data_IF_891627713010
#
_entry.id   IF_891627713010
#
_cell.length_a   1.000
_cell.length_b   1.000
_cell.length_c   1.000
_cell.angle_alpha   90.00
_cell.angle_beta   90.00
_cell.angle_gamma   90.00
#
_symmetry.space_group_name_H-M   'P 1'
#
loop_
_entity.id
_entity.type
_entity.pdbx_description
1 polymer ?
#
# COMPACT_ATOMS: atom_id res chain seq x y z
N UNK A 1 -4.34 -10.60 -26.96
CA UNK A 1 -3.01 -9.50 -26.89
C UNK A 1 -3.46 -9.31 -25.14
N UNK A 2 -2.71 -8.51 -24.18
CA UNK A 2 -2.85 -8.47 -22.95
C UNK A 2 -3.29 -7.08 -22.73
N UNK A 3 -4.38 -6.87 -22.30
CA UNK A 3 -5.18 -5.41 -22.58
C UNK A 3 -3.84 -4.73 -21.44
N UNK A 4 -2.78 -3.94 -21.58
CA UNK A 4 -2.41 -3.27 -20.61
C UNK A 4 -3.45 -1.86 -19.44
N UNK A 5 -3.07 -2.46 -18.26
CA UNK A 5 -4.17 -2.04 -17.32
C UNK A 5 -3.41 -0.54 -17.16
N UNK A 6 -4.08 0.40 -17.82
CA UNK A 6 -3.69 1.85 -17.46
C UNK A 6 -3.98 2.26 -15.95
N UNK A 7 -2.86 1.75 -15.27
CA UNK A 7 -2.87 3.24 -13.91
C UNK A 7 -2.30 4.36 -14.11
N UNK A 8 -3.55 4.63 -14.51
CA UNK A 8 -2.91 6.60 -15.36
C UNK A 8 -3.85 7.13 -13.68
N UNK A 9 -2.23 7.35 -13.01
CA UNK A 9 -2.12 8.05 -11.85
C UNK A 9 -1.84 9.38 -12.97
N UNK A 10 -2.21 10.11 -12.40
CA UNK A 10 -2.21 11.69 -12.44
C UNK A 10 -0.72 12.01 -11.51
N UNK A 11 0.44 13.08 -12.46
CA UNK A 11 1.41 13.54 -11.52
C UNK A 11 1.42 13.90 -10.41
N UNK A 12 0.66 13.43 -9.31
CA UNK A 12 0.55 14.48 -8.33
C UNK A 12 1.48 13.23 -7.15
N UNK A 13 2.76 13.46 -6.75
CA UNK A 13 3.83 12.73 -6.38
C UNK A 13 3.64 13.04 -4.40
N UNK A 14 3.18 12.59 -3.90
CA UNK A 14 2.60 13.20 -2.52
C UNK A 14 3.77 13.70 -2.00
N UNK A 15 4.68 13.04 -2.11
CA UNK A 15 6.00 13.16 -1.37
C UNK A 15 6.72 14.46 -2.18
N UNK A 16 6.37 14.93 -3.28
CA UNK A 16 6.95 16.51 -3.58
C UNK A 16 6.00 17.32 -2.51
N UNK A 17 4.80 17.02 -2.19
CA UNK A 17 3.98 17.84 -1.33
C UNK A 17 5.05 17.71 -0.33
N UNK A 18 5.33 16.61 0.24
CA UNK A 18 5.93 16.78 1.71
C UNK A 18 7.34 17.41 1.51
N UNK A 19 8.20 17.48 0.54
CA UNK A 19 9.23 18.06 -0.40
C UNK A 19 9.38 19.73 -0.06
N UNK A 20 8.21 20.18 -0.70
CA UNK A 20 7.80 21.37 -0.93
C UNK A 20 7.00 22.61 0.62
N UNK A 21 6.33 21.22 1.10
CA UNK A 21 5.95 21.57 2.93
C UNK A 21 6.69 22.34 3.79
N UNK A 22 7.85 21.18 3.64
CA UNK A 22 9.09 21.07 4.73
C UNK A 22 10.50 22.16 4.24
N UNK A 23 10.54 22.09 3.22
CA UNK A 23 10.68 23.47 2.16
C UNK A 23 10.77 25.00 2.87
N UNK A 24 8.64 25.01 3.21
CA UNK A 24 8.57 26.02 3.19
C UNK A 24 7.76 26.52 4.65
N UNK A 25 8.06 25.10 5.46
CA UNK A 25 8.27 25.54 6.79
C UNK A 25 9.52 25.98 7.31
N UNK A 26 10.16 25.63 6.95
CA UNK A 26 11.83 26.83 7.63
C UNK A 26 12.63 25.27 8.50
N UNK A 27 11.77 23.97 8.22
CA UNK A 27 12.38 23.13 9.58
C UNK A 27 14.02 22.98 9.18
N UNK A 28 14.75 23.26 10.01
CA UNK A 28 16.20 23.26 9.50
C UNK A 28 16.46 22.24 9.57
N UNK A 29 15.75 21.16 10.53
CA UNK A 29 16.51 19.70 10.44
C UNK A 29 16.18 18.82 9.46
N UNK A 30 15.28 19.37 8.37
CA UNK A 30 14.96 18.62 7.21
C UNK A 30 15.98 18.52 6.19
N UNK A 31 16.45 17.52 6.01
CA UNK A 31 17.64 17.52 4.87
C UNK A 31 17.36 17.05 3.47
N UNK A 32 16.66 18.22 2.52
CA UNK A 32 16.07 18.45 1.20
C UNK A 32 16.72 17.59 0.21
N UNK A 33 18.56 17.48 0.50
CA UNK A 33 18.79 16.29 -0.39
C UNK A 33 18.79 15.08 -0.24
N UNK A 34 18.64 14.62 1.00
CA UNK A 34 17.81 13.52 1.61
C UNK A 34 17.11 12.57 1.27
N UNK A 35 16.11 13.43 1.56
CA UNK A 35 14.25 13.43 0.80
C UNK A 35 14.63 13.42 -0.88
N UNK A 36 15.20 14.04 -1.60
CA UNK A 36 15.33 14.10 -3.36
C UNK A 36 15.70 12.67 -3.50
N UNK A 37 16.88 12.28 -2.84
CA UNK A 37 17.66 11.11 -2.95
C UNK A 37 16.66 9.74 -3.04
N UNK A 38 15.83 10.13 -1.83
CA UNK A 38 14.91 8.84 -1.08
C UNK A 38 13.98 9.35 -2.60
N UNK A 39 13.26 10.01 -3.08
CA UNK A 39 12.39 10.10 -3.81
C UNK A 39 12.51 9.23 -5.20
N UNK A 40 13.72 9.88 -5.88
CA UNK A 40 14.08 9.02 -6.68
C UNK A 40 13.83 7.59 -6.98
N UNK A 41 14.43 6.77 -5.72
CA UNK A 41 14.14 5.55 -5.08
C UNK A 41 12.58 5.09 -5.30
N UNK A 42 12.05 6.00 -4.45
CA UNK A 42 10.48 5.78 -4.49
C UNK A 42 9.96 5.77 -5.77
N UNK A 43 10.64 6.73 -6.88
CA UNK A 43 9.76 6.62 -8.46
C UNK A 43 9.76 5.48 -9.07
N UNK A 44 10.56 4.67 -8.54
CA UNK A 44 10.44 3.18 -9.70
C UNK A 44 9.17 2.67 -9.03
N UNK A 45 8.61 2.00 -10.07
CA UNK A 45 7.26 1.19 -9.93
C UNK A 45 7.23 -0.23 -10.18
N UNK A 46 6.72 -1.24 -9.44
CA UNK A 46 6.64 -2.20 -10.42
C UNK A 46 6.47 -2.50 -11.60
N UNK A 47 7.17 -3.47 -12.05
CA UNK A 47 7.33 -3.66 -13.68
C UNK A 47 8.55 -2.73 -13.91
N UNK A 48 8.66 -1.29 -13.89
CA UNK A 48 9.84 -0.85 -14.64
C UNK A 48 11.17 -1.87 -14.21
N UNK A 49 11.75 -2.02 -15.37
CA UNK A 49 13.48 -2.76 -15.35
C UNK A 49 13.89 -1.36 -15.02
N UNK A 50 14.56 -0.15 -15.95
CA UNK A 50 15.00 0.48 -16.34
C UNK A 50 14.16 2.00 -16.18
N UNK A 51 15.04 3.51 -16.04
CA UNK A 51 14.46 4.75 -16.23
C UNK A 51 15.17 5.80 -16.54
N UNK A 52 15.65 6.30 -17.47
CA UNK A 52 16.27 7.59 -17.98
C UNK A 52 15.78 8.61 -17.25
N UNK A 53 17.05 9.70 -17.03
CA UNK A 53 17.09 10.45 -16.25
C UNK A 53 15.86 11.68 -16.63
N UNK A 54 15.47 11.47 -17.83
CA UNK A 54 14.29 12.83 -18.43
C UNK A 54 12.45 12.49 -17.71
N UNK A 55 12.41 10.77 -17.58
CA UNK A 55 11.76 10.18 -16.96
C UNK A 55 11.72 10.17 -15.51
N UNK A 56 12.59 10.12 -15.06
CA UNK A 56 12.80 9.87 -13.34
C UNK A 56 12.84 11.58 -12.90
N UNK A 57 13.17 12.74 -14.06
CA UNK A 57 12.87 13.74 -13.56
C UNK A 57 11.38 14.63 -13.41
N UNK A 58 10.75 14.06 -15.01
CA UNK A 58 9.26 13.71 -14.73
C UNK A 58 8.22 13.45 -13.58
N UNK A 59 8.66 12.17 -13.00
CA UNK A 59 7.83 11.73 -12.02
C UNK A 59 8.34 12.14 -10.50
N UNK A 60 9.55 12.84 -10.63
CA UNK A 60 9.99 13.05 -9.38
C UNK A 60 10.01 14.74 -9.33
N UNK A 61 9.42 15.54 -10.44
CA UNK A 61 9.47 17.20 -10.70
C UNK A 61 10.82 17.57 -10.44
N UNK A 62 11.69 17.07 -10.06
CA UNK A 62 13.22 16.99 -9.75
C UNK A 62 13.75 17.88 -11.22
N UNK A 63 14.54 18.81 -11.16
CA UNK A 63 15.58 19.65 -12.24
C UNK A 63 16.50 18.40 -12.86
N UNK A 64 16.67 18.08 -14.06
CA UNK A 64 17.49 17.11 -15.05
C UNK A 64 18.82 17.17 -14.05
N UNK A 65 19.99 18.57 -13.69
CA UNK A 65 21.11 18.49 -13.02
C UNK A 65 21.06 18.14 -11.70
N UNK A 66 19.73 18.18 -10.92
CA UNK A 66 19.83 17.64 -9.62
C UNK A 66 19.59 15.98 -9.43
N UNK A 67 18.44 15.39 -10.76
CA UNK A 67 18.48 14.26 -11.11
C UNK A 67 19.82 13.34 -11.27
N UNK A 68 21.06 14.12 -11.96
CA UNK A 68 22.28 13.64 -12.89
C UNK A 68 23.04 13.19 -11.25
N UNK A 69 23.10 14.06 -10.69
CA UNK A 69 23.74 14.38 -9.20
C UNK A 69 23.37 13.72 -8.13
N UNK A 70 22.05 13.67 -8.28
CA UNK A 70 21.73 12.31 -6.80
C UNK A 70 21.84 10.64 -7.57
N UNK A 71 21.33 10.95 -8.75
CA UNK A 71 21.57 9.19 -9.62
C UNK A 71 23.43 8.92 -9.25
N UNK A 72 23.99 9.67 -9.65
CA UNK A 72 25.27 9.37 -9.68
C UNK A 72 25.69 8.97 -8.65
N UNK A 73 25.26 9.21 -7.35
CA UNK A 73 25.52 9.32 -5.86
C UNK A 73 25.05 8.22 -5.56
N UNK A 74 23.80 7.80 -5.99
CA UNK A 74 23.30 6.75 -5.33
C UNK A 74 23.69 5.02 -6.13
N UNK A 75 23.93 5.51 -7.14
CA UNK A 75 24.56 4.67 -8.31
C UNK A 75 26.36 3.95 -7.43
N UNK A 76 27.34 4.97 -6.62
CA UNK A 76 27.93 4.66 -6.00
C UNK A 76 28.20 4.30 -4.72
N UNK A 77 26.84 4.42 -4.02
CA UNK A 77 26.53 3.60 -3.15
C UNK A 77 25.82 2.05 -3.13
N UNK A 78 25.73 1.83 -4.61
CA UNK A 78 25.01 0.70 -4.46
C UNK A 78 23.73 0.77 -4.48
N UNK A 79 22.69 1.96 -4.83
CA UNK A 79 21.10 1.76 -4.39
C UNK A 79 21.00 1.80 -5.84
N UNK A 80 21.50 2.09 -6.94
CA UNK A 80 21.21 2.65 -8.55
C UNK A 80 22.44 1.64 -8.91
N UNK A 81 21.99 0.90 -10.16
CA UNK A 81 22.63 0.59 -11.08
C UNK A 81 22.73 1.15 -12.33
N UNK A 82 23.15 1.59 -13.54
CA UNK A 82 23.01 2.07 -14.97
C UNK A 82 23.45 1.13 -16.08
N UNK A 83 22.88 1.22 -16.95
CA UNK A 83 23.14 0.70 -17.90
C UNK A 83 23.80 1.11 -19.08
N UNK A 84 25.20 1.59 -19.49
CA UNK A 84 25.42 1.91 -20.19
C UNK A 84 24.86 2.19 -21.83
N UNK A 85 24.51 0.97 -22.45
CA UNK A 85 23.53 0.44 -23.32
C UNK A 85 22.06 1.31 -23.82
N UNK A 86 21.45 1.56 -22.65
CA UNK A 86 20.37 2.11 -22.20
C UNK A 86 20.77 3.84 -22.01
N UNK A 87 21.79 4.03 -21.52
CA UNK A 87 21.47 5.38 -20.88
C UNK A 87 20.83 5.58 -19.47
N UNK A 88 20.21 4.72 -18.63
CA UNK A 88 18.89 4.52 -18.10
C UNK A 88 19.56 3.74 -16.67
N UNK A 89 19.04 3.45 -15.40
CA UNK A 89 19.23 3.35 -14.16
C UNK A 89 18.13 2.33 -14.04
N UNK A 90 18.56 1.39 -13.29
CA UNK A 90 17.86 0.33 -12.47
C UNK A 90 18.32 0.32 -11.14
N UNK A 91 17.14 -0.18 -10.55
CA UNK A 91 17.61 -0.91 -8.96
C UNK A 91 18.60 -1.34 -8.63
N UNK A 92 19.53 -0.65 -7.49
CA UNK A 92 21.00 -1.72 -7.07
C UNK A 92 20.06 -3.10 -5.77
N UNK A 93 20.99 -3.95 -5.57
CA UNK A 93 20.78 -4.74 -4.79
C UNK A 93 20.40 -3.91 -3.08
N UNK A 94 21.13 -2.79 -3.10
CA UNK A 94 21.65 -1.67 -1.67
C UNK A 94 19.80 -2.03 -1.61
N UNK A 95 18.44 -2.07 -2.94
CA UNK A 95 17.34 -1.14 -2.24
C UNK A 95 16.88 -2.66 -1.28
N UNK A 96 17.32 -3.93 -1.70
CA UNK A 96 16.47 -5.12 -1.92
C UNK A 96 17.00 -5.64 -0.09
N UNK A 97 18.47 -5.14 0.39
CA UNK A 97 19.05 -5.22 1.82
C UNK A 97 17.85 -4.30 2.59
N UNK A 98 18.36 -3.12 2.50
CA UNK A 98 17.02 -2.46 3.37
C UNK A 98 15.58 -3.27 3.22
N UNK A 99 14.73 -3.18 2.39
CA UNK A 99 13.40 -4.07 2.53
C UNK A 99 13.51 -5.42 3.23
N UNK A 100 14.89 -6.32 3.22
CA UNK A 100 14.90 -7.30 3.94
C UNK A 100 15.52 -7.02 5.37
N UNK A 101 16.12 -6.38 5.67
CA UNK A 101 16.59 -5.88 7.29
C UNK A 101 15.37 -5.46 8.15
N UNK A 102 14.46 -4.52 6.87
CA UNK A 102 12.77 -4.18 7.54
C UNK A 102 11.88 -5.47 7.67
N UNK A 103 11.89 -6.03 7.29
CA UNK A 103 10.71 -7.43 7.00
C UNK A 103 11.47 -8.58 7.78
N UNK A 104 12.67 -8.99 8.22
CA UNK A 104 13.66 -9.92 9.38
C UNK A 104 13.26 -8.91 10.53
N UNK A 105 13.00 -7.28 11.03
CA UNK A 105 12.87 -7.44 11.97
C UNK A 105 11.38 -7.30 12.86
N UNK A 106 10.23 -7.63 11.67
CA UNK A 106 8.83 -7.79 11.99
C UNK A 106 8.40 -8.87 12.25
N UNK A 107 8.43 -9.43 13.39
CA UNK A 107 8.12 -10.45 14.01
C UNK A 107 6.41 -10.85 13.80
N UNK A 108 6.10 -10.02 13.65
CA UNK A 108 4.39 -10.30 13.04
C UNK A 108 3.90 -10.93 11.86
N UNK A 109 4.99 -10.95 10.94
CA UNK A 109 4.88 -11.51 9.67
C UNK A 109 4.75 -13.37 9.87
N UNK A 110 6.28 -13.69 11.00
CA UNK A 110 6.50 -15.23 11.17
C UNK A 110 4.99 -15.31 12.65
N UNK A 111 4.32 -15.07 13.25
CA UNK A 111 3.57 -15.60 14.04
C UNK A 111 2.54 -15.19 13.41
N UNK A 112 2.06 -14.12 11.94
CA UNK A 112 0.43 -14.50 11.21
C UNK A 112 0.60 -15.19 10.15
N UNK A 113 1.73 -15.53 9.94
CA UNK A 113 1.57 -16.10 8.08
C UNK A 113 1.25 -17.61 8.26
N UNK A 114 1.14 -18.51 9.92
CA UNK A 114 0.29 -19.85 9.67
C UNK A 114 -1.36 -19.73 9.69
N UNK A 115 -1.83 -18.95 10.41
CA UNK A 115 -3.44 -18.18 10.49
C UNK A 115 -3.84 -17.50 9.37
N UNK A 116 -2.59 -16.28 8.89
CA UNK A 116 -3.39 -16.34 6.92
C UNK A 116 -3.20 -17.37 6.45
N UNK A 117 -2.05 -18.27 6.55
CA UNK A 117 -2.47 -19.22 5.54
C UNK A 117 -3.90 -20.15 4.98
N UNK A 118 -4.07 -20.66 6.73
CA UNK A 118 -4.81 -21.11 7.08
C UNK A 118 -6.42 -20.45 6.43
N UNK A 119 -6.75 -19.34 6.88
CA UNK A 119 -7.70 -18.68 6.43
C UNK A 119 -7.49 -18.49 4.83
N UNK A 120 -6.35 -18.33 3.68
CA UNK A 120 -6.42 -18.61 2.38
C UNK A 120 -6.70 -19.49 2.18
N UNK A 121 -6.36 -20.87 2.69
CA UNK A 121 -6.57 -21.88 1.74
C UNK A 121 -8.30 -22.41 2.04
N UNK A 122 -8.67 -22.05 3.37
CA UNK A 122 -10.17 -21.45 3.66
C UNK A 122 -11.07 -20.95 2.61
N UNK A 123 -10.60 -19.50 2.31
CA UNK A 123 -11.61 -18.68 1.41
C UNK A 123 -11.37 -19.56 -0.12
N UNK A 124 -10.43 -19.96 -0.22
CA UNK A 124 -9.38 -20.10 -1.68
C UNK A 124 -9.18 -18.83 -2.37
N UNK A 125 -8.78 -17.62 -1.54
CA UNK A 125 -8.23 -16.35 -1.66
C UNK A 125 -6.78 -16.02 -1.42
N UNK A 126 -6.95 -14.51 -1.78
CA UNK A 126 -5.49 -14.14 -1.55
C UNK A 126 -5.63 -13.27 0.17
N UNK A 127 -4.61 -13.27 1.21
CA UNK A 127 -4.71 -13.05 2.46
C UNK A 127 -3.59 -11.97 2.46
N UNK A 128 -3.34 -10.74 2.46
CA UNK A 128 -2.61 -9.81 2.88
C UNK A 128 -2.83 -9.41 4.48
N UNK A 129 -1.03 -9.06 4.95
CA UNK A 129 -0.66 -7.88 5.82
C UNK A 129 -0.56 -6.82 5.30
N UNK A 130 -0.56 -5.75 5.70
CA UNK A 130 0.35 -4.24 5.23
C UNK A 130 0.26 -3.13 6.10
N UNK A 131 0.98 -2.42 6.12
CA UNK A 131 1.53 -1.31 6.98
C UNK A 131 1.40 -0.14 6.23
N UNK A 132 0.89 1.06 7.07
CA UNK A 132 0.82 2.23 6.32
C UNK A 132 2.32 3.15 5.83
N UNK A 133 2.14 3.33 4.39
CA UNK A 133 3.12 4.49 4.14
C UNK A 133 2.57 5.53 3.75
N UNK A 134 2.79 6.57 3.81
CA UNK A 134 1.90 8.03 4.00
C UNK A 134 0.51 7.49 3.09
N UNK A 135 0.38 7.52 2.77
CA UNK A 135 -1.03 7.74 1.11
C UNK A 135 -1.11 6.14 0.95
N UNK A 136 -0.45 5.10 1.02
CA UNK A 136 -0.36 3.59 0.27
C UNK A 136 -0.58 3.28 1.83
N UNK A 137 -0.92 1.32 1.52
CA UNK A 137 -1.00 0.40 2.03
C UNK A 137 0.85 0.13 1.56
N UNK A 138 1.54 -0.65 2.62
CA UNK A 138 2.70 -1.64 2.06
C UNK A 138 2.17 -2.80 2.43
N UNK A 139 2.42 -3.76 1.31
CA UNK A 139 1.93 -5.46 2.06
C UNK A 139 3.59 -5.76 2.44
N UNK A 140 3.37 -6.18 3.74
CA UNK A 140 4.21 -7.39 4.27
C UNK A 140 4.63 -8.41 4.45
N UNK A 141 3.26 -9.27 4.29
CA UNK A 141 3.26 -10.45 4.14
C UNK A 141 1.85 -11.00 3.30
N UNK A 142 2.07 -11.98 2.24
CA UNK A 142 1.04 -12.36 2.10
C UNK A 142 0.66 -14.21 1.60
N UNK A 143 0.08 -14.28 2.08
CA UNK A 143 -0.67 -16.42 1.67
C UNK A 143 -1.63 -16.53 0.54
N UNK A 144 -1.05 -17.17 -0.10
CA UNK A 144 -2.31 -17.48 -1.36
C UNK A 144 -3.25 -19.15 -0.54
N UNK A 145 -4.46 -18.96 -0.93
CA UNK A 145 -5.46 -19.73 -1.19
C UNK A 145 -5.85 -21.01 -2.10
N UNK A 146 -5.66 -19.82 -3.50
CA UNK A 146 -6.23 -20.54 -5.02
C UNK A 146 -4.57 -20.61 -5.62
N UNK A 147 -4.70 -21.56 -6.32
CA UNK A 147 -3.69 -21.12 -8.26
C UNK A 147 -4.25 -20.35 -8.94
N UNK A 148 -4.90 -19.74 -8.84
CA UNK A 148 -5.72 -18.84 -10.08
C UNK A 148 -5.87 -17.38 -9.27
N UNK A 149 -4.63 -16.90 -9.47
CA UNK A 149 -4.29 -15.73 -9.35
C UNK A 149 -5.14 -14.42 -10.60
N UNK A 150 -6.04 -13.98 -10.05
CA UNK A 150 -6.38 -12.76 -11.11
C UNK A 150 -5.38 -11.18 -10.72
N UNK A 151 -4.63 -11.49 -9.77
CA UNK A 151 -4.22 -10.45 -8.92
C UNK A 151 -3.09 -10.67 -8.21
N UNK A 152 -1.89 -10.28 -9.08
CA UNK A 152 -0.30 -10.19 -8.94
C UNK A 152 0.08 -9.64 -7.85
N UNK A 153 -0.06 -9.73 -6.52
CA UNK A 153 -0.05 -8.76 -5.47
C UNK A 153 1.55 -9.58 -4.61
N UNK A 154 2.53 -8.58 -4.29
CA UNK A 154 3.61 -8.98 -3.87
C UNK A 154 4.01 -8.51 -2.82
N UNK A 155 5.04 -9.16 -1.63
CA UNK A 155 5.63 -8.05 -0.60
C UNK A 155 6.41 -6.64 -0.93
N UNK A 156 5.89 -5.84 -0.55
CA UNK A 156 6.73 -4.77 -0.88
C UNK A 156 6.07 -3.61 -1.79
N UNK A 157 5.04 -4.39 -2.53
CA UNK A 157 3.77 -4.36 -3.43
C UNK A 157 2.73 -3.11 -2.35
N UNK A 158 2.80 -1.71 -2.70
CA UNK A 158 1.90 -0.30 -2.58
C UNK A 158 0.41 -0.82 -3.30
N UNK A 159 -0.64 -0.69 -2.35
CA UNK A 159 -2.00 -0.64 -2.56
C UNK A 159 -2.56 0.90 -2.07
N UNK A 160 -3.79 1.44 -2.73
CA UNK A 160 -4.36 2.39 -2.24
C UNK A 160 -5.32 2.29 -1.05
N UNK A 161 -4.98 3.29 -0.26
CA UNK A 161 -5.86 3.71 0.89
C UNK A 161 -7.55 3.38 0.69
N UNK A 162 -8.15 4.28 -0.17
CA UNK A 162 -9.34 4.92 -0.89
C UNK A 162 -10.06 3.72 -1.31
N UNK A 163 -9.44 2.71 -2.58
CA UNK A 163 -10.26 1.72 -2.94
C UNK A 163 -9.66 0.05 -2.64
N UNK A 164 -9.03 -0.01 -1.90
CA UNK A 164 -8.86 -1.20 -1.56
C UNK A 164 -9.17 -1.80 0.02
N UNK A 165 -9.97 -2.95 0.22
CA UNK A 165 -10.45 -3.13 1.70
C UNK A 165 -9.11 -3.10 2.63
N UNK A 166 -8.01 -3.39 2.54
CA UNK A 166 -6.56 -3.42 3.22
C UNK A 166 -6.25 -1.96 3.54
N UNK A 167 -6.84 -1.14 2.47
CA UNK A 167 -6.53 0.36 2.77
C UNK A 167 -7.85 1.04 3.67
N UNK A 168 -8.94 0.54 3.39
CA UNK A 168 -10.01 0.86 4.19
C UNK A 168 -10.22 0.64 5.31
N UNK A 169 -9.27 -0.96 5.86
CA UNK A 169 -8.63 -1.04 7.29
C UNK A 169 -7.99 -0.35 8.15
N UNK A 170 -7.50 0.21 7.46
CA UNK A 170 -6.13 1.24 7.87
C UNK A 170 -6.97 2.32 8.54
N UNK A 171 -7.97 2.64 7.13
CA UNK A 171 -8.56 4.40 7.58
C UNK A 171 -9.80 4.00 8.72
N UNK A 172 -10.47 2.77 9.14
CA UNK A 172 -11.08 1.96 10.09
C UNK A 172 -10.75 2.23 11.08
N UNK A 173 -9.36 1.66 11.57
CA UNK A 173 -8.65 2.06 12.76
C UNK A 173 -8.08 3.89 13.63
N UNK A 174 -8.56 4.46 12.46
CA UNK A 174 -8.71 6.15 13.00
C UNK A 174 -9.76 6.78 13.80
N UNK A 175 -9.37 7.58 14.69
CA UNK A 175 -10.69 8.67 15.02
C UNK A 175 -11.77 8.76 13.61
N UNK A 176 -13.07 9.56 14.06
CA UNK A 176 -13.48 9.58 13.32
C UNK A 176 -13.25 11.16 12.70
N UNK A 177 -12.70 12.11 13.17
CA UNK A 177 -12.43 12.99 13.02
C UNK A 177 -10.45 13.23 12.17
N UNK A 178 -10.24 12.15 12.54
CA UNK A 178 -8.75 11.71 11.66
C UNK A 178 -8.99 11.15 10.67
N UNK A 179 -10.76 10.24 10.78
CA UNK A 179 -11.05 9.73 8.79
C UNK A 179 -11.40 10.49 8.16
N UNK A 180 -11.90 11.46 8.79
CA UNK A 180 -12.77 12.75 7.73
C UNK A 180 -11.75 13.18 7.09
N UNK A 181 -11.13 14.01 7.83
CA UNK A 181 -10.03 14.27 7.04
C UNK A 181 -8.80 13.50 6.14
N UNK A 182 -8.82 12.62 6.55
CA UNK A 182 -8.33 11.30 5.56
C UNK A 182 -9.02 11.66 4.05
N UNK A 183 -10.19 11.27 4.42
CA UNK A 183 -11.20 10.90 2.96
C UNK A 183 -11.24 12.43 2.11
N UNK A 184 -10.90 13.33 2.88
CA UNK A 184 -10.89 14.81 2.17
C UNK A 184 -10.31 14.75 1.87
N UNK A 185 -8.38 14.50 2.30
CA UNK A 185 -7.36 15.16 1.42
C UNK A 185 -7.17 13.96 0.52
N UNK A 186 -7.93 12.80 0.47
CA UNK A 186 -7.43 11.52 -0.34
C UNK A 186 -8.53 11.81 -2.17
N UNK A 187 -9.74 12.15 -1.33
CA UNK A 187 -10.91 12.46 -2.24
C UNK A 187 -11.15 13.82 -3.05
N UNK A 188 -9.61 14.98 -2.76
CA UNK A 188 -9.82 16.61 -3.21
C UNK A 188 -9.31 16.74 -4.19
N UNK A 189 -8.33 15.65 -4.71
CA UNK A 189 -7.56 16.12 -6.43
C UNK A 189 -8.76 15.48 -7.49
N UNK A 190 -9.91 14.45 -6.68
CA UNK A 190 -10.84 14.09 -8.02
C UNK A 190 -11.97 15.08 -8.27
N UNK A 191 -12.67 14.43 -9.40
CA UNK A 191 -13.41 15.33 -10.15
C UNK A 191 -14.19 15.26 -9.71
N UNK A 192 -15.28 16.25 -9.33
CA UNK A 192 -16.26 16.42 -8.22
C UNK A 192 -17.45 14.98 -8.52
N UNK A 193 -17.97 14.13 -9.80
CA UNK A 193 -18.52 13.23 -9.73
C UNK A 193 -17.65 11.99 -9.08
N UNK A 194 -16.44 11.81 -9.38
CA UNK A 194 -15.45 10.40 -9.01
C UNK A 194 -15.51 10.65 -7.48
N UNK A 195 -15.13 11.93 -7.12
CA UNK A 195 -15.36 12.35 -5.48
C UNK A 195 -16.44 11.76 -4.42
N UNK A 196 -17.62 12.19 -5.31
CA UNK A 196 -19.08 11.85 -4.60
C UNK A 196 -18.99 10.65 -4.47
N UNK A 197 -18.85 9.84 -5.66
CA UNK A 197 -18.97 8.16 -5.71
C UNK A 197 -17.96 7.43 -4.79
N UNK A 198 -16.79 7.84 -4.65
CA UNK A 198 -15.63 7.43 -4.04
C UNK A 198 -15.91 7.56 -2.64
N UNK A 199 -16.19 8.62 -2.15
CA UNK A 199 -16.67 9.29 -1.00
C UNK A 199 -18.03 8.32 -0.54
N UNK A 200 -18.67 8.07 -0.86
CA UNK A 200 -19.89 7.02 -0.57
C UNK A 200 -19.69 5.70 -0.64
N UNK A 201 -18.91 5.19 -1.49
CA UNK A 201 -17.80 3.85 -1.55
C UNK A 201 -17.60 3.87 0.13
N UNK A 202 -16.67 4.63 -0.16
CA UNK A 202 -15.56 4.62 1.44
C UNK A 202 -16.49 4.89 2.58
N UNK A 203 -17.26 5.54 2.93
CA UNK A 203 -18.20 5.78 3.92
C UNK A 203 -19.42 4.38 4.30
N UNK A 204 -19.82 3.95 2.85
CA UNK A 204 -20.90 3.03 3.57
C UNK A 204 -19.86 1.65 3.82
N UNK A 205 -18.53 1.37 3.22
CA UNK A 205 -17.46 0.69 3.69
C UNK A 205 -17.21 0.96 5.41
N UNK A 206 -16.96 1.91 5.58
CA UNK A 206 -16.80 2.43 7.06
C UNK A 206 -17.82 2.00 8.07
N UNK A 207 -18.86 2.29 7.71
CA UNK A 207 -20.40 2.13 8.55
C UNK A 207 -20.23 0.73 8.55
N UNK A 208 -19.77 -0.20 7.90
CA UNK A 208 -19.57 -1.36 8.10
C UNK A 208 -19.33 -2.13 8.89
N UNK A 209 -17.77 -1.66 8.61
CA UNK A 209 -16.34 -1.21 10.24
C UNK A 209 -17.54 -1.42 11.55
N UNK A 210 -18.00 -0.25 11.85
CA UNK A 210 -18.93 -0.14 12.67
C UNK A 210 -19.67 -0.36 13.26
N UNK A 211 -20.06 -1.72 12.81
CA UNK A 211 -21.37 -2.67 12.80
C UNK A 211 -20.98 -3.89 13.21
N UNK A 212 -20.29 -4.60 12.04
CA UNK A 212 -19.62 -5.99 12.07
C UNK A 212 -18.16 -5.88 11.96
N UNK A 213 -17.46 -4.60 12.45
CA UNK A 213 -16.02 -5.02 12.82
C UNK A 213 -15.30 -5.39 11.23
N UNK A 214 -15.41 -5.08 10.11
CA UNK A 214 -15.13 -5.72 8.58
C UNK A 214 -14.98 -4.04 7.85
N UNK A 215 -14.49 -3.81 6.54
CA UNK A 215 -14.63 -2.93 5.95
C UNK A 215 -14.60 -3.76 4.69
N UNK A 216 -15.12 -3.62 3.24
CA UNK A 216 -15.22 -3.84 2.01
C UNK A 216 -14.69 -3.34 1.09
N UNK A 217 -14.18 -3.50 -0.35
CA UNK A 217 -14.04 -2.87 -1.37
C UNK A 217 -14.68 -4.07 -2.72
N UNK A 218 -15.60 -3.98 -3.16
CA UNK A 218 -16.49 -4.29 -4.74
C UNK A 218 -16.45 -3.70 -5.80
N UNK A 219 -14.98 -4.48 -6.34
CA UNK A 219 -14.23 -4.20 -7.39
C UNK A 219 -13.97 -2.41 -7.65
N UNK A 220 -13.54 -1.47 -6.61
CA UNK A 220 -13.09 -0.29 -6.42
C UNK A 220 -12.11 -0.08 -7.02
N UNK A 221 -11.10 -0.85 -6.88
CA UNK A 221 -10.14 -0.67 -7.24
C UNK A 221 -9.34 -1.37 -8.62
N UNK A 222 -9.73 -2.82 -8.43
CA UNK A 222 -9.80 -3.46 -9.74
C UNK A 222 -11.26 -4.08 -9.94
N UNK A 223 -12.18 -4.38 -10.78
CA UNK A 223 -13.66 -4.40 -11.12
C UNK A 223 -14.13 -6.11 -10.96
N UNK A 224 -12.78 -7.04 -11.31
CA UNK A 224 -12.91 -8.37 -11.40
C UNK A 224 -12.86 -8.32 -9.93
N UNK A 225 -12.19 -7.75 -8.74
CA UNK A 225 -11.83 -8.29 -7.28
C UNK A 225 -12.57 -7.78 -6.40
N UNK A 226 -13.14 -8.52 -5.73
CA UNK A 226 -13.54 -8.14 -4.61
C UNK A 226 -12.85 -8.29 -3.37
N UNK A 227 -13.05 -7.78 -2.01
CA UNK A 227 -12.33 -7.59 -0.62
C UNK A 227 -12.63 -7.45 0.65
N UNK A 228 -12.66 -8.05 1.68
CA UNK A 228 -13.06 -7.74 2.97
C UNK A 228 -11.59 -7.29 4.06
N UNK A 229 -11.55 -6.64 5.00
CA UNK A 229 -10.55 -6.20 5.49
C UNK A 229 -11.04 -5.73 6.65
N UNK A 230 -9.97 -6.09 7.56
CA UNK A 230 -9.81 -5.70 9.19
C UNK A 230 -8.58 -5.03 9.98
N UNK A 231 -9.04 -3.83 10.63
CA UNK A 231 -7.35 -3.61 11.30
C UNK A 231 -6.95 -4.59 12.28
N UNK A 232 -5.49 -4.55 12.52
CA UNK A 232 -4.84 -4.77 13.72
C UNK A 232 -4.43 -4.12 14.31
N UNK A 233 -4.86 -3.92 15.59
CA UNK A 233 -4.22 -2.82 16.77
C UNK A 233 -3.31 -3.28 17.66
N UNK A 234 -2.04 -2.54 17.74
CA UNK A 234 -1.39 -2.65 18.93
C UNK A 234 -2.07 -2.41 20.26
N UNK A 235 -1.74 -2.99 21.56
CA UNK A 235 -2.70 -3.05 22.51
C UNK A 235 -2.69 -1.81 23.11
N UNK A 236 -1.61 -0.86 22.54
CA UNK A 236 -1.08 0.14 23.42
C UNK A 236 -1.47 1.40 22.39
N UNK A 237 -2.44 0.65 21.28
CA UNK A 237 -2.52 1.78 20.19
C UNK A 237 -1.94 2.60 19.62
N UNK A 238 -0.21 2.47 19.24
CA UNK A 238 0.40 3.35 18.80
C UNK A 238 1.00 2.55 17.66
N UNK A 239 0.71 1.36 16.95
CA UNK A 239 0.59 0.89 15.71
C UNK A 239 -0.43 0.10 15.46
N UNK A 240 -0.78 0.76 13.70
CA UNK A 240 -1.90 -0.60 12.77
C UNK A 240 -1.33 -0.71 12.24
N UNK A 241 -1.72 -1.94 11.93
CA UNK A 241 -1.80 -2.89 10.37
C UNK A 241 -2.86 -3.36 10.11
N UNK A 242 -3.40 -4.02 8.76
CA UNK A 242 -4.08 -4.25 8.33
C UNK A 242 -4.30 -5.40 7.49
N UNK A 243 -4.96 -6.63 7.91
CA UNK A 243 -5.42 -7.94 6.65
C UNK A 243 -6.88 -7.64 5.72
N UNK A 244 -6.48 -8.29 4.66
CA UNK A 244 -7.25 -8.22 3.93
C UNK A 244 -7.52 -9.55 3.10
N UNK A 245 -8.73 -10.30 2.87
CA UNK A 245 -8.58 -11.33 1.65
C UNK A 245 -9.53 -10.87 0.51
N UNK A 246 -8.68 -11.29 -0.40
CA UNK A 246 -9.47 -10.85 -1.72
C UNK A 246 -8.83 -11.71 -3.20
N UNK A 247 -9.88 -11.88 -3.60
CA UNK A 247 -10.23 -12.52 -4.29
C UNK A 247 -11.07 -12.27 -5.74
N UNK A 248 -11.20 -13.26 -6.78
CA UNK A 248 -12.43 -13.03 -7.96
C UNK A 248 -13.78 -12.48 -7.70
N UNK A 249 -14.56 -11.83 -7.83
CA UNK A 249 -15.55 -11.46 -7.62
C UNK A 249 -16.78 -12.92 -7.42
N UNK A 250 -16.63 -13.83 -8.38
CA UNK A 250 -17.41 -14.92 -8.59
C UNK A 250 -17.20 -15.84 -7.78
N UNK A 251 -15.75 -15.93 -6.87
CA UNK A 251 -15.59 -16.63 -5.62
C UNK A 251 -15.73 -15.92 -4.40
N UNK A 252 -15.09 -14.48 -4.41
CA UNK A 252 -15.22 -13.63 -3.21
C UNK A 252 -16.44 -13.32 -3.47
N UNK A 253 -17.81 -13.80 -3.46
CA UNK A 253 -18.79 -13.15 -3.69
C UNK A 253 -19.33 -11.53 -2.76
N UNK A 254 -20.25 -10.58 -3.10
CA UNK A 254 -20.73 -9.47 -1.65
C UNK A 254 -21.30 -10.39 -0.39
N UNK A 255 -22.30 -11.81 -0.63
CA UNK A 255 -23.24 -12.05 0.03
C UNK A 255 -21.71 -13.14 0.92
N UNK A 256 -21.07 -13.95 0.36
CA UNK A 256 -19.87 -14.83 1.38
C UNK A 256 -19.10 -13.80 1.89
N UNK A 257 -18.58 -12.69 1.53
CA UNK A 257 -17.74 -11.56 2.29
C UNK A 257 -19.16 -10.98 3.33
N UNK A 258 -20.11 -10.57 3.42
CA UNK A 258 -21.02 -10.02 4.32
C UNK A 258 -21.24 -11.48 5.44
N UNK A 259 -21.22 -12.73 4.50
CA UNK A 259 -21.96 -13.63 5.96
C UNK A 259 -20.98 -14.64 6.42
N UNK A 260 -19.38 -14.96 5.80
CA UNK A 260 -18.83 -16.23 6.19
C UNK A 260 -17.49 -15.43 6.05
N UNK A 261 -16.87 -14.51 5.03
CA UNK A 261 -15.36 -13.84 5.11
C UNK A 261 -15.33 -12.63 5.53
N UNK A 262 -16.30 -11.76 6.07
CA UNK A 262 -15.73 -10.85 7.30
C UNK A 262 -15.85 -11.40 8.78
N UNK A 263 -16.79 -12.05 8.90
CA UNK A 263 -16.76 -12.86 10.16
C UNK A 263 -15.60 -13.69 10.90
N UNK A 264 -15.33 -14.22 9.52
CA UNK A 264 -13.49 -14.97 9.86
C UNK A 264 -12.67 -13.97 9.72
N UNK A 265 -12.77 -13.00 9.23
CA UNK A 265 -11.73 -12.32 9.31
C UNK A 265 -11.00 -11.20 10.59
N UNK A 266 -13.19 -11.41 11.49
CA UNK A 266 -12.46 -10.34 12.77
C UNK A 266 -12.13 -11.86 13.45
N UNK A 267 -12.24 -12.88 13.27
CA UNK A 267 -11.63 -13.99 14.20
C UNK A 267 -10.23 -13.97 13.66
N UNK A 268 -9.76 -14.05 13.04
CA UNK A 268 -8.56 -13.77 12.66
C UNK A 268 -7.52 -13.00 13.00
N UNK A 269 -8.12 -11.74 12.86
CA UNK A 269 -7.60 -10.56 13.90
C UNK A 269 -7.40 -10.99 15.51
N UNK A 270 -8.38 -11.27 15.85
CA UNK A 270 -8.10 -11.60 17.15
C UNK A 270 -7.53 -12.55 17.39
N UNK A 271 -7.48 -13.48 16.46
CA UNK A 271 -6.41 -15.08 16.64
C UNK A 271 -4.82 -14.22 16.68
N UNK A 272 -4.75 -13.63 15.90
CA UNK A 272 -3.40 -12.73 15.59
C UNK A 272 -2.61 -12.29 17.11
N UNK A 273 -4.44 -11.19 17.13
CA UNK A 273 -3.76 -10.05 18.53
C UNK A 273 -3.67 -11.25 19.69
N UNK A 274 -3.76 -12.27 19.86
CA UNK A 274 -3.95 -12.96 20.84
C UNK A 274 -2.42 -13.74 20.78
N UNK A 275 -2.65 -14.21 19.70
CA UNK A 275 -0.92 -14.79 19.49
C UNK A 275 0.43 -13.89 20.04
N UNK A 276 -0.13 -12.34 19.23
CA UNK A 276 1.33 -11.52 19.75
C UNK A 276 1.28 -10.91 20.85
N UNK A 277 0.18 -11.10 21.92
CA UNK A 277 -0.24 -10.34 23.18
C UNK A 277 -0.51 -9.05 23.03
N UNK A 278 -1.20 -8.76 21.70
CA UNK A 278 -1.06 -7.46 21.13
C UNK A 278 -0.27 -6.24 20.94
N UNK A 279 1.12 -7.13 20.91
CA UNK A 279 2.43 -6.14 20.81
C UNK A 279 3.10 -6.75 19.32
N UNK A 280 3.73 -5.55 18.81
CA UNK A 280 3.67 -5.90 17.19
C UNK A 280 4.61 -4.56 16.57
#
# INVERSE_FOLDING_TARGET
MPRKHKYNEAPDNPQLRTLHRARDSGDRLFVAALARGLAILRCFRSGDRYLGNQEIARRTGLAKPTVSRLTYTLKRIGFLTHSKAREEYALGAGVLALGHAYLAALNMRELARPLMQEMADFAQATICLGENDAQHMVIVEICHGSPTYLLRLDVGQRVPHNTTALGRAYLAAMTPEQREQRIEAITRPLQPAARVKLAAEMQSSLRNYDKHGFVYSFGDWNPDIFAVGVPLISADRTRVMALSCSGAMFDVTRKRIVTELGPRMVVLRQRIFTASRGVF
#
